data_IF_771281736166
#
_entry.id   IF_771281736166
#
_cell.length_a   1.000
_cell.length_b   1.000
_cell.length_c   1.000
_cell.angle_alpha   90.00
_cell.angle_beta   90.00
_cell.angle_gamma   90.00
#
_symmetry.space_group_name_H-M   'P 1'
#
loop_
_entity.id
_entity.type
_entity.pdbx_description
1 polymer ?
#
# COMPACT_ATOMS: atom_id res chain seq x y z
N UNK A 1 -35.58 17.99 -3.09
CA UNK A 1 -34.75 17.03 -2.83
C UNK A 1 -34.18 16.26 -3.89
N UNK A 2 -32.33 16.27 -3.66
CA UNK A 2 -31.80 15.73 -4.21
C UNK A 2 -31.86 14.09 -4.55
N UNK A 3 -31.16 13.69 -5.88
CA UNK A 3 -32.00 12.40 -6.09
C UNK A 3 -31.53 11.43 -5.54
N UNK A 4 -30.44 11.82 -4.09
CA UNK A 4 -29.81 10.73 -3.43
C UNK A 4 -31.13 10.18 -2.31
N UNK A 5 -32.08 10.99 -2.43
CA UNK A 5 -33.04 10.75 -1.54
C UNK A 5 -34.82 9.69 -2.21
N UNK A 6 -34.46 9.94 -3.60
CA UNK A 6 -35.29 9.31 -4.56
C UNK A 6 -35.34 8.01 -4.73
N UNK A 7 -34.20 7.17 -4.11
CA UNK A 7 -33.40 6.45 -4.51
C UNK A 7 -33.41 5.03 -3.08
N UNK A 8 -34.24 3.95 -3.30
CA UNK A 8 -34.71 2.97 -2.46
C UNK A 8 -33.04 2.43 -2.24
N UNK A 9 -32.92 3.16 -0.52
CA UNK A 9 -30.95 2.71 -0.50
C UNK A 9 -30.89 1.25 -0.15
N UNK A 10 -31.90 0.07 0.01
CA UNK A 10 -31.77 -1.14 -0.04
C UNK A 10 -31.82 -1.64 -1.78
N UNK A 11 -32.18 -1.24 -2.90
CA UNK A 11 -31.50 -1.41 -3.87
C UNK A 11 -30.18 -0.54 -4.48
N UNK A 12 -29.76 -0.47 -3.80
CA UNK A 12 -28.17 0.64 -3.82
C UNK A 12 -27.56 -0.79 -4.30
N UNK A 13 -26.79 -1.01 -5.56
CA UNK A 13 -25.99 -2.14 -6.31
C UNK A 13 -24.56 -1.56 -6.87
N UNK A 14 -24.39 -0.07 -6.46
CA UNK A 14 -22.79 0.72 -6.64
C UNK A 14 -22.05 0.37 -5.41
N UNK A 15 -20.71 0.50 -5.79
CA UNK A 15 -19.69 0.71 -4.38
C UNK A 15 -20.11 2.27 -3.36
N UNK A 16 -19.57 1.78 -2.30
CA UNK A 16 -19.34 3.24 -1.69
C UNK A 16 -18.31 4.35 -2.45
N UNK A 17 -18.90 5.50 -1.96
CA UNK A 17 -17.75 6.71 -2.82
C UNK A 17 -16.38 6.27 -2.56
N UNK A 18 -16.02 5.69 -1.79
CA UNK A 18 -14.78 5.59 -1.52
C UNK A 18 -13.92 4.48 -2.05
N UNK A 19 -14.69 3.53 -2.49
CA UNK A 19 -14.39 2.81 -3.20
C UNK A 19 -14.32 2.86 -4.54
N UNK A 20 -15.38 3.36 -5.07
CA UNK A 20 -15.29 3.79 -6.66
C UNK A 20 -14.46 4.86 -6.77
N UNK A 21 -13.93 6.32 -5.89
CA UNK A 21 -12.60 7.40 -6.36
C UNK A 21 -11.83 6.21 -6.11
N UNK A 22 -11.39 5.65 -5.91
CA UNK A 22 -10.43 4.60 -5.17
C UNK A 22 -9.88 3.97 -7.03
N UNK A 23 -11.12 3.19 -7.14
CA UNK A 23 -10.88 2.51 -9.44
C UNK A 23 -10.58 4.18 -10.26
N UNK A 24 -11.25 4.96 -9.72
CA UNK A 24 -11.21 5.66 -11.16
C UNK A 24 -9.89 6.41 -10.58
N UNK A 25 -9.49 7.23 -9.42
CA UNK A 25 -8.38 7.39 -9.38
C UNK A 25 -6.85 6.47 -9.73
N UNK A 26 -6.94 4.76 -9.31
CA UNK A 26 -6.11 3.80 -9.72
C UNK A 26 -6.30 4.09 -11.63
N UNK A 27 -7.62 3.59 -12.11
CA UNK A 27 -7.24 4.30 -13.66
C UNK A 27 -6.49 5.04 -14.49
N UNK A 28 -6.81 6.41 -13.66
CA UNK A 28 -5.86 7.45 -14.38
C UNK A 28 -4.56 7.90 -13.93
N UNK A 29 -4.34 6.98 -12.58
CA UNK A 29 -3.37 6.58 -12.96
C UNK A 29 -2.12 5.94 -13.86
N UNK A 30 -3.04 4.36 -13.42
CA UNK A 30 -2.32 3.39 -14.95
C UNK A 30 -2.45 3.85 -16.28
N UNK A 31 -3.41 5.08 -16.48
CA UNK A 31 -3.19 5.43 -17.96
C UNK A 31 -2.63 6.60 -17.96
N UNK A 32 -1.77 7.17 -17.11
CA UNK A 32 -0.87 8.48 -17.13
C UNK A 32 0.23 8.08 -18.19
N UNK A 33 0.43 8.94 -19.05
CA UNK A 33 1.72 8.69 -20.03
C UNK A 33 3.47 8.65 -19.51
N UNK A 34 3.82 7.57 -19.50
CA UNK A 34 5.34 7.58 -19.50
C UNK A 34 6.30 7.76 -20.39
N UNK A 35 7.39 8.44 -19.47
CA UNK A 35 8.55 9.35 -20.25
C UNK A 35 9.15 8.09 -20.68
N UNK A 36 9.06 6.84 -22.26
CA UNK A 36 10.31 6.08 -22.37
C UNK A 36 11.21 6.50 -22.90
N UNK A 37 12.46 6.13 -22.51
CA UNK A 37 13.86 6.51 -23.53
C UNK A 37 13.40 6.56 -24.82
N UNK A 38 13.25 5.09 -24.94
CA UNK A 38 13.02 4.99 -26.27
C UNK A 38 12.00 6.42 -27.13
N UNK A 39 11.91 7.37 -26.41
CA UNK A 39 10.72 8.64 -26.59
C UNK A 39 9.06 8.73 -27.23
N UNK A 40 8.86 7.28 -26.80
CA UNK A 40 7.02 7.09 -26.88
C UNK A 40 6.80 7.36 -25.53
N UNK A 41 5.36 7.93 -25.54
CA UNK A 41 4.59 7.90 -24.58
C UNK A 41 3.32 6.75 -23.64
N UNK A 42 3.33 5.23 -23.63
CA UNK A 42 2.38 4.63 -23.51
C UNK A 42 2.47 4.60 -22.02
N UNK A 43 1.22 4.02 -21.75
CA UNK A 43 0.53 4.50 -20.56
C UNK A 43 1.14 3.44 -19.42
N UNK A 44 1.60 4.40 -18.53
CA UNK A 44 2.81 3.38 -17.29
C UNK A 44 1.86 2.39 -17.05
N UNK A 45 0.82 1.96 -16.65
CA UNK A 45 0.20 0.82 -16.52
C UNK A 45 0.28 -0.66 -17.49
N UNK A 46 0.77 -0.29 -19.19
CA UNK A 46 0.61 -1.03 -19.75
C UNK A 46 2.08 -1.75 -19.46
N UNK A 47 3.41 -1.39 -18.91
CA UNK A 47 4.46 -2.28 -19.18
C UNK A 47 4.08 -3.35 -18.84
N UNK A 48 4.95 -4.71 -19.30
CA UNK A 48 5.02 -6.11 -18.58
C UNK A 48 5.62 -6.36 -17.34
N UNK A 49 6.79 -5.61 -17.47
CA UNK A 49 7.91 -5.82 -16.82
C UNK A 49 8.30 -4.57 -15.46
N UNK A 50 8.25 -4.80 -14.71
CA UNK A 50 8.50 -3.49 -13.61
C UNK A 50 8.62 -3.59 -12.25
N UNK A 51 8.56 -2.87 -11.61
CA UNK A 51 8.43 -3.15 -9.92
C UNK A 51 7.51 -2.02 -9.69
N UNK A 52 7.04 -1.82 -8.42
CA UNK A 52 5.51 -0.93 -8.07
C UNK A 52 6.37 -0.78 -6.21
N UNK A 53 6.08 0.59 -5.81
CA UNK A 53 5.49 0.12 -4.47
C UNK A 53 4.73 0.97 -4.30
N UNK A 54 4.03 0.75 -2.67
CA UNK A 54 2.86 1.33 -2.13
C UNK A 54 4.01 2.29 -1.02
N UNK A 55 2.73 3.77 -0.89
CA UNK A 55 3.27 4.62 0.46
C UNK A 55 1.97 5.28 0.79
N UNK A 56 2.46 5.32 2.16
CA UNK A 56 0.85 5.29 3.05
C UNK A 56 0.85 7.17 3.15
N UNK A 57 -0.30 7.67 3.83
CA UNK A 57 -0.71 8.96 4.11
C UNK A 57 0.70 9.73 4.87
N UNK A 58 1.56 9.58 5.57
CA UNK A 58 2.64 9.82 5.96
C UNK A 58 3.68 9.89 5.07
N UNK A 59 3.58 9.46 4.23
CA UNK A 59 4.78 9.22 2.98
C UNK A 59 5.63 7.95 2.99
N UNK A 60 5.30 6.98 4.10
CA UNK A 60 5.95 5.79 4.70
C UNK A 60 5.54 4.93 3.55
N UNK A 61 6.75 3.94 3.32
CA UNK A 61 6.67 2.84 1.92
C UNK A 61 6.27 2.37 3.18
N UNK A 62 5.48 1.01 2.07
CA UNK A 62 4.41 0.31 2.70
C UNK A 62 4.32 -1.32 2.46
N UNK A 63 5.30 -1.02 1.09
CA UNK A 63 5.33 -2.37 0.27
C UNK A 63 5.61 -2.39 -0.91
N UNK A 64 6.57 -3.46 -1.53
CA UNK A 64 6.89 -3.17 -2.51
C UNK A 64 7.08 -4.36 -3.37
N UNK A 65 6.61 -4.76 -4.63
CA UNK A 65 6.38 -5.82 -5.62
C UNK A 65 6.86 -5.82 -6.75
N UNK A 66 7.25 -6.87 -7.94
CA UNK A 66 7.25 -6.74 -9.24
C UNK A 66 6.28 -7.68 -9.85
N UNK A 67 6.45 -7.40 -11.79
CA UNK A 67 5.70 -8.28 -12.17
C UNK A 67 6.53 -8.66 -13.28
N UNK A 68 6.18 -9.56 -14.43
CA UNK A 68 6.25 -9.43 -15.75
C UNK A 68 5.57 -9.99 -16.25
N UNK A 69 4.11 -9.81 -15.94
CA UNK A 69 2.26 -9.82 -15.97
C UNK A 69 2.16 -8.61 -17.11
N UNK A 70 1.96 -7.66 -16.04
CA UNK A 70 1.73 -6.11 -16.68
C UNK A 70 1.13 -5.62 -14.94
N UNK A 71 2.08 -4.11 -14.86
CA UNK A 71 1.72 -3.17 -13.85
C UNK A 71 0.25 -3.12 -13.15
N UNK A 72 -0.59 -2.79 -14.71
CA UNK A 72 -2.00 -2.58 -14.42
C UNK A 72 -2.65 -3.87 -13.79
N UNK A 73 -2.22 -4.91 -14.22
CA UNK A 73 -2.54 -5.84 -13.69
C UNK A 73 -2.81 -6.50 -12.18
N UNK A 74 -1.37 -6.17 -11.91
CA UNK A 74 -0.74 -6.65 -10.41
C UNK A 74 -0.96 -5.49 -9.54
N UNK A 75 -0.93 -4.32 -9.66
CA UNK A 75 -1.30 -3.26 -9.33
C UNK A 75 -2.79 -3.17 -8.68
N UNK A 76 -3.62 -3.48 -9.66
CA UNK A 76 -5.03 -3.52 -9.70
C UNK A 76 -5.49 -4.95 -8.66
N UNK A 77 -4.77 -5.97 -9.02
CA UNK A 77 -5.16 -7.32 -7.85
C UNK A 77 -4.40 -7.06 -6.31
N UNK A 78 -3.50 -6.28 -6.31
CA UNK A 78 -3.50 -5.39 -4.72
C UNK A 78 -5.04 -4.69 -4.17
N UNK A 79 -5.31 -3.82 -4.89
CA UNK A 79 -5.85 -2.86 -4.60
C UNK A 79 -7.44 -2.86 -4.42
N UNK A 80 -7.97 -3.83 -5.61
CA UNK A 80 -9.24 -3.99 -6.11
C UNK A 80 -9.66 -4.94 -5.87
N UNK A 81 -8.85 -6.32 -5.55
CA UNK A 81 -9.45 -7.39 -5.47
C UNK A 81 -8.97 -8.13 -3.54
N UNK A 82 -9.87 -8.09 -2.98
CA UNK A 82 -9.65 -8.50 -1.73
C UNK A 82 -9.31 -10.08 -1.77
N UNK A 83 -8.84 -10.91 -2.89
CA UNK A 83 -8.65 -12.24 -2.91
C UNK A 83 -6.50 -12.31 -3.00
N UNK A 84 -5.94 -11.15 -2.99
CA UNK A 84 -4.53 -11.56 -3.35
C UNK A 84 -4.48 -11.50 -2.04
N UNK A 85 -2.99 -12.76 -2.02
CA UNK A 85 -2.07 -13.20 -0.86
C UNK A 85 -2.01 -11.70 0.07
N UNK A 86 -1.42 -11.01 -0.23
CA UNK A 86 -1.20 -9.64 0.95
C UNK A 86 -2.28 -9.02 1.38
N UNK A 87 -3.80 -8.69 0.74
CA UNK A 87 -4.58 -8.43 1.19
C UNK A 87 -5.51 -9.22 2.05
N UNK A 88 -5.83 -10.85 1.57
CA UNK A 88 -6.29 -11.77 2.14
C UNK A 88 -5.61 -12.05 3.39
N UNK A 89 -4.14 -12.17 3.71
CA UNK A 89 -4.09 -12.58 4.78
C UNK A 89 -3.78 -11.26 5.76
N UNK A 90 -4.52 -10.12 5.15
CA UNK A 90 -4.47 -9.02 5.87
C UNK A 90 -3.16 -8.39 6.07
N UNK A 91 -2.55 -8.53 5.47
CA UNK A 91 -0.74 -7.47 5.66
C UNK A 91 -1.10 -6.49 4.64
N UNK A 92 -1.63 -6.09 4.25
CA UNK A 92 -1.88 -4.53 3.25
C UNK A 92 -3.27 -4.46 3.13
N UNK A 93 -3.25 -3.02 3.80
CA UNK A 93 -5.11 -2.21 3.52
C UNK A 93 -4.70 -1.58 2.82
N UNK A 94 -5.84 -1.97 1.69
CA UNK A 94 -5.89 -0.69 0.25
C UNK A 94 -6.16 0.93 0.54
N UNK A 95 -6.98 1.11 1.77
CA UNK A 95 -7.27 1.94 2.33
C UNK A 95 -6.06 3.08 2.71
N UNK A 96 -4.95 2.36 3.25
CA UNK A 96 -3.71 2.91 3.91
C UNK A 96 -3.06 3.59 2.51
N UNK A 97 -3.18 3.25 1.78
CA UNK A 97 -2.48 3.44 0.08
C UNK A 97 -3.02 4.33 -0.56
N UNK A 98 -1.76 5.65 -0.31
CA UNK A 98 -1.96 6.76 -0.88
C UNK A 98 -1.45 7.30 -1.82
N UNK A 99 0.15 6.80 -2.29
CA UNK A 99 0.78 6.89 -3.55
C UNK A 99 1.33 5.80 -3.59
N UNK A 100 1.75 5.60 -5.58
CA UNK A 100 2.33 4.59 -5.75
C UNK A 100 3.15 5.37 -6.49
N UNK A 101 4.30 4.46 -6.55
CA UNK A 101 5.41 4.76 -7.54
C UNK A 101 5.66 3.25 -8.52
N UNK A 102 6.03 3.75 -9.39
CA UNK A 102 6.61 2.33 -10.52
C UNK A 102 7.68 2.38 -11.33
N UNK A 103 8.51 1.72 -11.38
CA UNK A 103 9.82 1.48 -11.93
C UNK A 103 9.36 0.54 -12.98
N UNK A 104 8.90 0.95 -14.36
CA UNK A 104 8.37 0.37 -16.11
C UNK A 104 10.26 -0.16 -16.34
N UNK A 105 10.20 -1.33 -16.76
CA UNK A 105 11.44 -1.83 -17.69
C UNK A 105 11.45 -2.26 -18.83
N UNK A 106 11.02 -1.04 -19.64
CA UNK A 106 10.97 -1.11 -21.09
C UNK A 106 11.44 -1.81 -22.31
N UNK A 107 13.05 -2.04 -21.99
CA UNK A 107 13.93 -2.79 -22.31
C UNK A 107 13.76 -4.33 -22.67
N UNK A 108 12.62 -4.99 -21.52
CA UNK A 108 11.74 -5.54 -21.17
C UNK A 108 10.63 -6.47 -21.89
N UNK A 109 10.04 -5.50 -22.31
CA UNK A 109 8.54 -5.15 -23.13
C UNK A 109 8.14 -6.09 -24.01
N UNK A 110 9.25 -6.91 -24.65
CA UNK A 110 9.13 -7.53 -25.82
C UNK A 110 9.32 -9.07 -25.32
N UNK A 111 10.83 -9.12 -24.33
CA UNK A 111 10.74 -10.01 -23.33
C UNK A 111 9.70 -11.61 -23.12
N UNK A 112 10.11 -13.03 -23.14
CA UNK A 112 9.09 -13.96 -22.91
C UNK A 112 9.22 -14.04 -21.37
N UNK A 113 7.85 -14.49 -20.30
CA UNK A 113 8.23 -14.35 -18.79
C UNK A 113 8.83 -15.07 -18.23
N UNK A 114 9.75 -16.08 -19.45
CA UNK A 114 10.49 -17.24 -18.68
C UNK A 114 12.26 -16.83 -18.91
N UNK A 115 12.43 -15.73 -19.69
CA UNK A 115 13.79 -15.17 -20.11
C UNK A 115 14.43 -14.78 -18.56
N UNK A 116 15.57 -15.47 -18.65
CA UNK A 116 16.20 -15.63 -17.58
C UNK A 116 17.31 -14.59 -16.93
N UNK A 117 17.34 -13.53 -17.78
CA UNK A 117 17.93 -12.48 -18.05
C UNK A 117 17.11 -11.35 -17.56
N UNK A 118 15.93 -11.27 -18.03
CA UNK A 118 14.86 -10.27 -17.45
C UNK A 118 14.41 -10.32 -15.87
N UNK A 119 14.18 -11.65 -16.50
CA UNK A 119 14.25 -12.12 -14.32
C UNK A 119 14.81 -11.64 -13.70
N UNK A 120 16.27 -11.79 -13.81
CA UNK A 120 17.23 -11.77 -13.14
C UNK A 120 17.26 -10.20 -12.58
N UNK A 121 17.04 -9.35 -13.51
CA UNK A 121 17.59 -8.29 -13.34
C UNK A 121 15.95 -7.43 -13.03
N UNK A 122 14.89 -8.41 -13.54
CA UNK A 122 13.78 -7.31 -12.45
C UNK A 122 13.90 -7.94 -10.49
N UNK A 123 14.39 -9.45 -10.27
CA UNK A 123 14.90 -10.01 -9.10
C UNK A 123 15.40 -8.40 -8.21
N UNK A 124 16.85 -8.35 -9.33
CA UNK A 124 17.76 -7.08 -9.17
C UNK A 124 16.93 -5.54 -8.64
N UNK A 125 16.07 -5.33 -9.53
CA UNK A 125 15.48 -3.88 -9.26
C UNK A 125 14.62 -4.65 -7.62
N UNK A 126 14.08 -5.32 -7.86
CA UNK A 126 12.88 -5.78 -6.40
C UNK A 126 13.47 -5.71 -5.28
N UNK A 127 14.88 -6.09 -5.73
CA UNK A 127 15.91 -5.82 -4.21
C UNK A 127 16.35 -4.69 -3.97
N UNK A 128 16.89 -3.91 -5.00
CA UNK A 128 17.33 -2.49 -4.55
C UNK A 128 16.24 -1.40 -3.74
N UNK A 129 15.05 -1.66 -5.07
CA UNK A 129 13.99 -0.92 -4.10
C UNK A 129 13.19 -1.44 -3.01
N UNK A 130 13.64 -2.49 -2.53
CA UNK A 130 13.21 -3.03 -1.26
C UNK A 130 14.17 -2.67 -0.66
N UNK A 131 15.45 -2.66 -0.58
CA UNK A 131 16.40 -2.15 0.25
C UNK A 131 16.13 -0.96 0.24
N UNK A 132 16.38 0.21 -0.38
CA UNK A 132 15.85 1.44 0.03
C UNK A 132 14.37 2.07 0.28
N UNK A 133 13.35 1.02 0.17
CA UNK A 133 12.11 1.25 1.71
C UNK A 133 12.85 1.07 2.48
N UNK A 134 13.35 -0.16 3.28
CA UNK A 134 13.34 -0.18 4.98
C UNK A 134 14.43 0.28 4.76
N UNK A 135 15.32 1.29 3.79
CA UNK A 135 16.14 2.04 4.73
C UNK A 135 15.67 3.83 4.83
N UNK A 136 14.53 4.05 3.64
CA UNK A 136 14.06 5.21 3.82
C UNK A 136 13.04 4.72 5.08
N UNK A 137 12.25 3.90 5.08
CA UNK A 137 10.85 3.83 6.60
C UNK A 137 11.53 4.07 7.64
N UNK A 138 10.93 4.91 8.55
CA UNK A 138 10.91 5.29 9.82
C UNK A 138 10.39 3.96 10.64
N UNK A 139 10.64 2.75 9.99
CA UNK A 139 10.31 1.58 11.03
C UNK A 139 11.36 0.82 10.60
N UNK A 140 12.61 0.69 9.63
CA UNK A 140 13.04 0.17 9.45
C UNK A 140 12.57 -1.54 8.77
N UNK A 141 11.91 -1.18 8.02
CA UNK A 141 10.63 -2.37 7.75
C UNK A 141 9.67 -2.12 6.71
N UNK A 142 9.09 -2.81 5.95
CA UNK A 142 8.06 -2.94 5.23
C UNK A 142 7.15 -4.07 5.69
N UNK A 143 6.25 -4.18 4.87
CA UNK A 143 5.08 -5.44 5.18
C UNK A 143 4.92 -6.61 4.08
N UNK A 144 6.30 -6.12 3.40
CA UNK A 144 6.34 -7.56 2.70
C UNK A 144 6.78 -8.97 3.20
N UNK A 145 6.35 -9.85 3.26
CA UNK A 145 5.90 -11.30 3.52
C UNK A 145 7.54 -11.79 3.36
N UNK A 146 8.22 -11.98 2.28
CA UNK A 146 9.29 -12.15 1.92
C UNK A 146 10.35 -11.40 1.49
N UNK A 147 11.34 -11.70 1.70
CA UNK A 147 12.38 -10.86 1.08
C UNK A 147 12.81 -11.19 -0.33
N UNK A 148 13.24 -10.40 -1.43
CA UNK A 148 13.62 -10.27 -2.90
C UNK A 148 14.34 -11.71 -2.68
N UNK A 149 14.50 -12.38 -3.47
CA UNK A 149 15.40 -13.38 -4.34
C UNK A 149 16.64 -12.55 -3.98
N UNK A 150 17.84 -13.39 -3.69
CA UNK A 150 18.52 -13.24 -3.71
C UNK A 150 19.80 -13.03 -4.85
N UNK A 151 20.97 -12.37 -4.65
CA UNK A 151 21.49 -11.95 -6.19
C UNK A 151 22.27 -10.87 -5.94
N UNK A 152 23.81 -10.89 -6.58
CA UNK A 152 24.45 -9.85 -7.04
C UNK A 152 24.70 -9.01 -8.07
N UNK A 153 23.74 -9.28 -9.15
CA UNK A 153 23.29 -8.38 -10.39
C UNK A 153 22.96 -6.92 -10.11
N UNK A 154 24.22 -5.98 -9.80
CA UNK A 154 23.87 -4.57 -9.86
C UNK A 154 22.87 -4.45 -10.54
N UNK A 155 22.11 -3.37 -10.76
CA UNK A 155 21.39 -2.70 -11.39
C UNK A 155 21.18 -1.13 -10.81
N UNK A 156 21.04 -0.06 -12.10
CA UNK A 156 20.34 1.18 -11.60
C UNK A 156 18.86 1.13 -11.59
N UNK A 157 18.45 2.34 -10.85
CA UNK A 157 16.98 2.76 -10.89
C UNK A 157 16.90 3.63 -11.82
N UNK A 158 15.85 2.81 -12.53
CA UNK A 158 15.29 3.42 -13.88
C UNK A 158 14.35 4.62 -13.38
N UNK A 159 14.03 5.54 -14.79
CA UNK A 159 12.83 6.70 -14.04
C UNK A 159 11.76 5.80 -13.75
N UNK A 160 11.03 6.44 -12.95
CA UNK A 160 10.21 6.29 -12.13
C UNK A 160 8.65 7.40 -12.39
N UNK A 161 7.57 6.62 -11.98
CA UNK A 161 6.43 7.04 -12.06
C UNK A 161 5.68 7.25 -10.63
N UNK A 162 5.63 8.60 -10.30
CA UNK A 162 4.85 8.33 -8.86
C UNK A 162 3.93 9.34 -8.72
N UNK A 163 2.49 9.15 -8.09
CA UNK A 163 1.43 9.38 -8.24
C UNK A 163 0.67 8.99 -6.83
N UNK A 164 -0.49 10.49 -6.49
CA UNK A 164 -1.49 9.74 -5.92
C UNK A 164 -2.86 8.95 -6.15
N UNK A 165 -3.14 8.58 -5.44
CA UNK A 165 -4.74 7.78 -6.09
C UNK A 165 -6.22 7.67 -5.29
N UNK A 166 -5.76 8.93 -4.84
CA UNK A 166 -6.97 9.17 -3.63
C UNK A 166 -7.82 10.29 -3.92
N UNK A 167 -8.66 11.43 -4.11
CA UNK A 167 -8.85 12.32 -4.36
C UNK A 167 -8.88 13.22 -2.97
N UNK A 168 -8.74 14.64 -2.94
CA UNK A 168 -8.92 15.25 -1.79
C UNK A 168 -10.06 14.98 -0.67
N UNK A 169 -10.89 14.68 -1.30
CA UNK A 169 -12.19 13.99 -0.55
C UNK A 169 -11.88 13.11 0.17
N UNK A 170 -11.70 12.09 -0.51
CA UNK A 170 -11.33 10.91 0.22
C UNK A 170 -9.93 10.52 1.09
N UNK A 171 -8.87 11.84 0.67
CA UNK A 171 -8.01 12.12 1.76
C UNK A 171 -8.60 12.67 2.80
N UNK A 172 -9.52 13.88 3.19
CA UNK A 172 -9.97 14.16 4.36
C UNK A 172 -10.53 13.04 5.22
N UNK A 173 -10.95 12.00 4.35
CA UNK A 173 -11.61 11.18 5.68
C UNK A 173 -10.78 10.47 5.88
N UNK A 174 -9.66 9.84 5.18
CA UNK A 174 -8.84 8.76 5.78
C UNK A 174 -7.46 8.98 6.17
N UNK A 175 -6.96 10.49 6.16
CA UNK A 175 -6.07 11.04 6.72
C UNK A 175 -6.26 11.40 8.28
N UNK A 176 -7.84 10.99 8.26
CA UNK A 176 -7.95 11.29 10.42
C UNK A 176 -6.62 10.47 11.12
N UNK A 177 -6.45 10.96 12.00
CA UNK A 177 -5.25 9.78 12.84
C UNK A 177 -6.45 8.78 13.35
N UNK A 178 -7.02 9.43 14.17
CA UNK A 178 -8.00 8.17 14.81
C UNK A 178 -8.92 6.64 14.04
N UNK A 179 -8.93 6.97 12.48
CA UNK A 179 -9.65 6.52 11.87
C UNK A 179 -8.81 5.82 11.15
N UNK A 180 -7.42 6.14 11.31
CA UNK A 180 -6.25 5.50 10.66
C UNK A 180 -5.71 4.64 12.09
N UNK A 181 -6.11 4.76 13.06
CA UNK A 181 -5.88 3.89 14.24
C UNK A 181 -6.73 2.85 13.96
N UNK A 182 -7.94 2.82 13.93
CA UNK A 182 -9.29 2.44 13.94
C UNK A 182 -8.93 1.22 12.75
N UNK A 183 -8.56 1.53 11.96
CA UNK A 183 -8.51 0.59 11.25
C UNK A 183 -7.42 -0.35 11.03
N UNK A 184 -6.36 0.62 11.30
CA UNK A 184 -4.89 -0.43 11.72
C UNK A 184 -5.30 -1.40 12.67
N UNK A 185 -5.76 -1.34 13.56
CA UNK A 185 -5.93 -2.07 14.93
C UNK A 185 -6.70 -2.97 14.30
N UNK A 186 -7.48 -3.14 13.65
CA UNK A 186 -8.62 -4.33 12.75
C UNK A 186 -8.02 -5.07 12.11
N UNK A 187 -6.90 -4.47 11.39
CA UNK A 187 -6.09 -5.15 10.44
C UNK A 187 -5.00 -5.97 10.97
N UNK A 188 -4.48 -5.15 12.23
CA UNK A 188 -3.80 -6.01 13.33
C UNK A 188 -4.06 -7.24 13.81
N UNK A 189 -5.44 -7.47 13.93
CA UNK A 189 -6.45 -7.68 14.54
C UNK A 189 -6.45 -9.23 13.99
N UNK A 190 -7.05 -9.00 12.33
CA UNK A 190 -7.40 -9.70 11.57
C UNK A 190 -5.82 -10.74 11.37
N UNK A 191 -4.71 -9.80 10.66
CA UNK A 191 -3.09 -10.60 10.90
C UNK A 191 -3.01 -11.78 12.03
N UNK A 192 -3.54 -11.10 13.21
CA UNK A 192 -3.01 -12.26 14.59
C UNK A 192 -3.85 -13.59 14.74
N UNK A 193 -5.20 -13.23 14.14
CA UNK A 193 -6.00 -13.77 14.33
C UNK A 193 -5.44 -15.35 13.00
N UNK A 194 -5.28 -14.75 11.96
CA UNK A 194 -4.81 -15.85 10.15
C UNK A 194 -3.55 -16.34 10.74
N UNK A 195 -2.68 -15.97 11.21
CA UNK A 195 -0.90 -16.51 12.23
C UNK A 195 -1.88 -17.42 12.81
N UNK A 196 -2.67 -17.27 13.65
CA UNK A 196 -3.18 -18.22 14.78
C UNK A 196 -4.37 -19.62 14.10
N UNK A 197 -4.69 -19.37 13.76
CA UNK A 197 -5.57 -20.68 12.92
C UNK A 197 -4.82 -21.42 11.63
N UNK A 198 -3.68 -20.60 11.44
CA UNK A 198 -3.26 -21.72 9.84
C UNK A 198 -0.94 -21.62 10.49
N UNK A 199 -0.61 -22.79 10.17
CA UNK A 199 0.90 -22.97 10.36
C UNK A 199 0.76 -21.94 8.84
N UNK A 200 1.83 -20.81 9.35
CA UNK A 200 2.14 -20.11 8.64
C UNK A 200 3.60 -19.88 9.02
N UNK A 201 4.15 -19.21 7.74
CA UNK A 201 6.03 -19.25 7.68
C UNK A 201 6.14 -17.41 8.52
N UNK A 202 8.01 -17.41 8.92
CA UNK A 202 8.04 -16.37 9.88
C UNK A 202 7.57 -14.86 9.35
N UNK A 203 7.69 -15.01 7.88
CA UNK A 203 7.41 -13.45 7.02
C UNK A 203 5.91 -12.88 7.83
N UNK A 204 4.99 -13.40 7.74
CA UNK A 204 3.83 -13.06 8.35
C UNK A 204 3.89 -12.26 10.60
N UNK A 205 4.71 -13.10 11.22
CA UNK A 205 4.95 -12.66 12.27
C UNK A 205 5.68 -11.18 12.10
N UNK A 206 6.81 -11.16 11.54
CA UNK A 206 7.60 -9.74 10.51
C UNK A 206 6.67 -8.61 10.81
N UNK A 207 5.69 -9.20 9.53
CA UNK A 207 4.63 -8.31 9.28
C UNK A 207 3.39 -7.88 10.28
N UNK A 208 3.50 -8.77 11.09
CA UNK A 208 2.38 -8.38 12.88
C UNK A 208 3.34 -7.31 13.80
N UNK A 209 4.37 -7.57 13.79
CA UNK A 209 5.24 -6.93 14.47
C UNK A 209 5.96 -5.23 13.98
N UNK A 210 5.58 -5.51 12.42
CA UNK A 210 6.08 -3.85 11.99
C UNK A 210 4.42 -3.25 11.82
N UNK A 211 3.45 -4.38 11.78
CA UNK A 211 1.87 -3.52 11.89
C UNK A 211 1.75 -2.87 12.89
N UNK A 212 2.24 -3.40 14.47
CA UNK A 212 1.97 -3.30 15.67
C UNK A 212 2.85 -1.56 15.90
N UNK A 213 4.14 -1.79 15.56
CA UNK A 213 4.94 -0.17 15.52
C UNK A 213 3.99 0.39 15.21
N UNK A 214 4.03 0.31 13.94
CA UNK A 214 3.06 1.40 13.20
C UNK A 214 1.57 2.04 13.52
N UNK A 215 0.84 1.47 14.65
CA UNK A 215 -0.01 1.17 15.43
C UNK A 215 0.33 2.09 16.74
N UNK A 216 1.56 1.48 17.15
CA UNK A 216 1.60 2.24 18.07
C UNK A 216 2.22 3.57 18.50
N UNK A 217 3.20 4.36 17.06
CA UNK A 217 3.58 5.16 16.42
C UNK A 217 2.21 6.14 16.15
N UNK A 218 1.76 5.76 15.63
CA UNK A 218 0.14 6.31 15.18
C UNK A 218 -0.50 6.77 16.68
N UNK A 219 -0.45 5.85 17.71
CA UNK A 219 -1.68 6.33 18.74
C UNK A 219 -0.59 6.92 19.34
N UNK A 220 0.84 6.70 19.45
CA UNK A 220 1.66 7.70 20.42
C UNK A 220 1.74 9.27 19.77
N UNK A 221 1.53 9.75 18.14
CA UNK A 221 1.83 10.44 17.68
C UNK A 221 0.53 11.46 18.12
N UNK A 222 -0.89 11.19 18.09
CA UNK A 222 -1.86 11.20 18.24
C UNK A 222 -2.55 11.90 19.48
N UNK A 223 -1.71 11.07 20.71
CA UNK A 223 -1.88 11.17 21.81
C UNK A 223 -0.89 12.91 22.36
N UNK A 224 0.18 12.57 21.63
CA UNK A 224 1.32 13.84 21.87
C UNK A 224 0.31 15.07 21.60
N UNK A 225 0.28 14.90 20.12
CA UNK A 225 -0.75 16.01 19.52
C UNK A 225 -1.83 16.45 20.33
N UNK A 226 -2.35 16.41 21.07
CA UNK A 226 -3.49 16.79 21.89
C UNK A 226 -3.14 16.77 23.13
N UNK A 227 -2.00 17.00 23.25
CA UNK A 227 -1.51 17.46 24.72
C UNK A 227 -0.92 16.11 25.69
N UNK A 228 -1.17 15.02 24.93
CA UNK A 228 -0.33 13.88 26.24
C UNK A 228 -0.73 13.63 27.20
N UNK A 229 -0.26 13.32 28.27
CA UNK A 229 -0.31 13.96 30.06
C UNK A 229 -0.92 14.75 30.50
N UNK A 230 -1.08 15.87 29.72
CA UNK A 230 -1.14 17.10 30.72
C UNK A 230 -2.83 17.09 29.85
N UNK A 231 -3.39 16.22 29.20
CA UNK A 231 -4.69 16.49 28.72
C UNK A 231 -5.94 15.24 29.30
N UNK A 232 -4.95 14.96 30.20
CA UNK A 232 -5.44 13.41 31.22
C UNK A 232 -6.35 13.90 32.19
N UNK A 233 -7.27 14.21 32.44
CA UNK A 233 -8.02 14.72 33.88
C UNK A 233 -7.51 13.43 34.97
N UNK A 234 -7.24 14.10 36.26
CA UNK A 234 -6.97 14.15 37.25
C UNK A 234 -8.04 14.07 37.94
N UNK A 235 -8.57 12.64 38.36
CA UNK A 235 -9.97 12.89 39.05
C UNK A 235 -9.61 13.50 40.75
N UNK A 236 -10.33 14.36 41.19
CA UNK A 236 -10.05 14.20 42.22
C UNK A 236 -10.36 14.17 43.33
N UNK A 237 -9.64 13.20 44.08
CA UNK A 237 -9.61 13.08 45.73
C UNK A 237 -10.79 13.30 46.54
N UNK A 238 -12.25 13.19 45.94
CA UNK A 238 -13.46 13.65 46.67
C UNK A 238 -14.54 14.23 45.77
N UNK A 239 -15.54 13.01 45.48
CA UNK A 239 -16.88 13.03 45.20
C UNK A 239 -16.79 12.11 45.95
N UNK A 240 -17.94 11.88 47.25
CA UNK A 240 -18.72 11.43 47.94
C UNK A 240 -19.69 12.49 47.93
N UNK A 241 -20.75 12.39 46.91
CA UNK A 241 -21.74 13.03 47.56
C UNK A 241 -23.28 11.66 46.65
#
# INVERSE_FOLDING_TARGET
MTELFRRDPDAVNIPPFETEDLRQNLSRFLDSPFEDPAGTHPFVGNYKWGVYAFFDYDGEPIYVGQTNERLRTRIRRHLTNQRTDAVAMSVLDPFEVFEIEVWPLPQFQDSNRTDLAARQHLDALERLITDRAVEGSQFKAILNEKDPPPGDLAVETPPSFRARIVSDRVFELRSHPDFRIARRSLILSRLAQVISERKVQGGLRRVLLTQAKRLQWLSARRYEALGGAASVAVEAEGEEV
#
